data_IF_491834092548
#
_entry.id   IF_491834092548
#
_cell.length_a   1.000
_cell.length_b   1.000
_cell.length_c   1.000
_cell.angle_alpha   90.00
_cell.angle_beta   90.00
_cell.angle_gamma   90.00
#
_symmetry.space_group_name_H-M   'P 1'
#
loop_
_entity.id
_entity.type
_entity.pdbx_description
1 polymer ?
#
# COMPACT_ATOMS: atom_id res chain seq x y z
N UNK A 1 -8.66 16.19 5.83
CA UNK A 1 -8.00 14.54 5.14
C UNK A 1 -7.00 14.59 3.99
N UNK A 2 -6.38 13.53 4.38
CA UNK A 2 -4.94 13.79 3.34
C UNK A 2 -5.66 13.51 1.80
N UNK A 3 -6.66 12.91 1.43
CA UNK A 3 -7.13 13.12 0.05
C UNK A 3 -7.75 14.20 -0.08
N UNK A 4 -8.33 15.23 0.87
CA UNK A 4 -9.28 16.71 0.29
C UNK A 4 -8.18 17.92 0.04
N UNK A 5 -7.05 17.33 1.35
CA UNK A 5 -6.16 18.80 0.94
C UNK A 5 -4.66 18.66 -0.27
N UNK A 6 -4.95 16.98 -0.73
CA UNK A 6 -4.04 16.66 -1.95
C UNK A 6 -4.77 15.98 -3.42
N UNK A 7 -5.96 16.93 -3.81
CA UNK A 7 -6.82 16.85 -4.70
C UNK A 7 -7.30 15.69 -4.92
N UNK A 8 -7.61 14.64 -3.99
CA UNK A 8 -7.81 13.41 -4.38
C UNK A 8 -6.41 12.57 -4.57
N UNK A 9 -5.01 12.88 -4.88
CA UNK A 9 -3.83 12.02 -4.87
C UNK A 9 -3.70 10.96 -3.32
N UNK A 10 -3.61 9.77 -3.75
CA UNK A 10 -2.52 8.95 -2.84
C UNK A 10 -1.48 9.37 -2.31
N UNK A 11 -1.06 9.15 -1.04
CA UNK A 11 0.26 9.92 -0.20
C UNK A 11 1.52 8.72 -1.07
N UNK A 12 2.35 9.21 -1.57
CA UNK A 12 3.20 7.90 -2.28
C UNK A 12 4.34 6.98 -1.43
N UNK A 13 4.73 6.20 -2.01
CA UNK A 13 6.10 5.27 -1.33
C UNK A 13 7.38 5.72 -1.43
N UNK A 14 8.08 5.19 -0.70
CA UNK A 14 9.46 5.63 -0.93
C UNK A 14 9.96 5.09 -2.67
N UNK A 15 9.43 3.96 -3.09
CA UNK A 15 9.49 3.76 -4.41
C UNK A 15 9.08 5.47 -5.53
N UNK A 16 8.06 5.73 -4.76
CA UNK A 16 8.11 6.67 -6.45
C UNK A 16 8.63 8.26 -5.66
N UNK A 17 8.36 8.38 -4.16
CA UNK A 17 7.95 9.97 -3.77
C UNK A 17 9.36 10.60 -4.17
N UNK A 18 10.32 10.15 -4.18
CA UNK A 18 11.27 10.95 -4.68
C UNK A 18 11.12 11.91 -5.92
N UNK A 19 10.83 10.82 -7.03
CA UNK A 19 11.27 10.78 -8.60
C UNK A 19 9.95 12.19 -8.93
N UNK A 20 9.28 12.06 -7.86
CA UNK A 20 7.72 13.12 -7.49
C UNK A 20 7.90 14.55 -6.80
N UNK A 21 9.09 13.90 -5.95
CA UNK A 21 9.58 15.33 -4.95
C UNK A 21 8.56 15.53 -3.83
N UNK A 22 7.87 13.85 -3.60
CA UNK A 22 6.57 14.03 -2.93
C UNK A 22 7.18 12.98 -1.19
N UNK A 23 6.98 13.87 -0.20
CA UNK A 23 6.91 12.97 0.87
C UNK A 23 6.73 11.45 1.08
N UNK A 24 7.58 10.15 1.70
CA UNK A 24 6.95 9.21 1.70
C UNK A 24 5.45 9.11 2.15
N UNK A 25 4.56 7.76 2.16
CA UNK A 25 3.70 7.99 3.07
C UNK A 25 3.21 7.75 4.60
N UNK A 26 4.07 7.45 5.04
CA UNK A 26 4.33 7.15 6.71
C UNK A 26 4.24 8.94 7.22
N UNK A 27 5.46 9.53 6.43
CA UNK A 27 5.94 10.75 6.64
C UNK A 27 4.42 11.69 6.50
N UNK A 28 3.88 11.52 4.89
CA UNK A 28 2.95 12.78 4.40
C UNK A 28 1.80 12.34 5.47
N UNK A 29 1.44 11.68 5.56
CA UNK A 29 0.29 11.22 6.53
C UNK A 29 0.31 11.89 7.93
N UNK A 30 1.73 11.94 8.70
CA UNK A 30 2.11 12.12 10.23
C UNK A 30 0.93 13.82 10.53
N UNK A 31 0.82 14.53 9.95
CA UNK A 31 0.20 15.31 9.97
C UNK A 31 -1.85 15.06 10.91
N UNK A 32 -1.83 14.08 9.66
CA UNK A 32 -3.41 13.78 9.92
C UNK A 32 -3.95 12.57 11.09
N UNK A 33 -2.41 12.18 11.70
CA UNK A 33 -2.99 10.72 12.50
C UNK A 33 -2.48 11.23 13.91
N UNK A 34 -2.71 12.48 14.51
CA UNK A 34 -2.10 13.44 15.75
C UNK A 34 -0.53 13.90 15.97
N UNK A 35 0.41 13.24 15.12
CA UNK A 35 1.56 13.59 15.02
C UNK A 35 2.28 15.14 14.85
N UNK A 36 1.33 16.11 14.17
CA UNK A 36 2.21 17.37 13.61
C UNK A 36 2.62 16.69 12.27
N UNK A 37 3.05 17.97 11.61
CA UNK A 37 4.54 17.66 10.56
C UNK A 37 5.68 16.79 10.96
N UNK A 38 6.00 15.85 9.61
CA UNK A 38 7.40 15.39 10.64
C UNK A 38 8.91 16.05 10.05
N UNK A 39 9.32 16.17 11.44
CA UNK A 39 10.40 17.44 11.03
C UNK A 39 11.72 16.20 11.64
N UNK A 40 11.28 15.08 12.05
CA UNK A 40 12.53 13.84 12.13
C UNK A 40 11.90 13.21 13.49
N UNK A 41 12.96 12.08 13.62
CA UNK A 41 12.72 11.15 14.65
C UNK A 41 12.42 11.57 16.21
N UNK A 42 12.16 12.29 16.28
CA UNK A 42 11.13 12.35 17.89
C UNK A 42 10.45 11.43 18.19
N UNK A 43 10.26 12.17 19.48
CA UNK A 43 9.34 11.08 20.81
C UNK A 43 8.41 10.79 19.85
N UNK A 44 7.46 11.57 19.46
CA UNK A 44 6.51 11.15 19.12
C UNK A 44 5.66 10.93 17.35
N UNK A 45 7.25 10.86 17.18
CA UNK A 45 7.30 10.04 15.54
C UNK A 45 7.75 8.68 16.42
N UNK A 46 8.32 8.29 17.20
CA UNK A 46 8.43 6.72 17.53
C UNK A 46 7.31 6.80 17.95
N UNK A 47 6.40 7.22 18.76
CA UNK A 47 5.02 7.04 19.24
C UNK A 47 4.40 6.23 18.20
N UNK A 48 3.98 7.31 16.92
CA UNK A 48 3.19 7.28 15.80
C UNK A 48 3.74 5.75 15.13
N UNK A 49 5.01 5.91 14.66
CA UNK A 49 5.87 4.44 14.45
C UNK A 49 5.03 3.50 14.73
N UNK A 50 5.89 3.46 16.14
CA UNK A 50 5.94 1.97 16.87
C UNK A 50 3.77 1.61 17.12
N UNK A 51 3.40 2.65 16.98
CA UNK A 51 1.89 2.91 16.96
C UNK A 51 1.32 2.01 16.00
N UNK A 52 0.67 2.90 14.90
CA UNK A 52 -0.21 3.04 13.42
C UNK A 52 0.80 2.06 12.61
N UNK A 53 1.89 2.33 12.68
CA UNK A 53 2.90 1.70 11.24
C UNK A 53 3.40 1.02 11.56
N UNK A 54 2.93 -0.41 13.22
CA UNK A 54 4.02 -1.33 13.22
C UNK A 54 2.49 -2.24 13.64
N UNK A 55 2.53 -3.50 13.09
CA UNK A 55 2.03 -4.73 13.72
C UNK A 55 2.51 -4.99 15.42
N UNK A 56 1.78 -4.95 16.40
CA UNK A 56 2.12 -5.46 17.62
C UNK A 56 2.64 -7.21 17.28
N UNK A 57 2.32 -8.09 16.40
CA UNK A 57 2.71 -9.71 15.88
C UNK A 57 3.77 -9.21 14.94
N UNK A 58 4.01 -8.18 14.87
CA UNK A 58 5.19 -8.25 13.73
C UNK A 58 6.77 -8.31 14.30
N UNK A 59 7.40 -9.40 14.41
CA UNK A 59 9.04 -9.52 15.47
C UNK A 59 9.78 -8.67 15.07
N UNK A 60 10.05 -8.17 13.70
CA UNK A 60 10.93 -7.10 13.14
C UNK A 60 10.64 -5.86 13.67
N UNK A 61 12.09 -5.08 13.86
CA UNK A 61 11.80 -3.88 14.71
C UNK A 61 12.20 -2.55 13.45
N UNK A 62 12.40 -1.16 13.63
CA UNK A 62 12.75 -0.63 13.03
C UNK A 62 12.97 -0.29 11.40
N UNK A 63 11.14 -1.51 11.05
CA UNK A 63 10.75 -1.74 9.52
C UNK A 63 9.26 -1.36 9.66
N UNK A 64 8.55 -0.66 8.57
CA UNK A 64 7.27 -1.02 8.35
C UNK A 64 6.57 -1.91 8.30
N UNK A 65 5.56 -2.43 8.95
CA UNK A 65 4.98 -3.63 9.37
C UNK A 65 3.70 -3.62 8.10
N UNK A 66 3.18 -2.35 7.24
CA UNK A 66 2.68 -2.02 6.14
C UNK A 66 3.41 -1.31 5.11
N UNK A 67 2.70 -2.38 3.99
CA UNK A 67 3.46 -1.47 2.67
C UNK A 67 1.98 -1.50 1.71
N UNK A 68 2.65 0.10 1.39
CA UNK A 68 1.32 0.37 0.25
C UNK A 68 1.25 -0.23 -0.98
N UNK A 69 0.30 -0.45 -1.61
CA UNK A 69 0.50 -1.19 -3.28
C UNK A 69 0.94 -0.08 -4.04
N UNK A 70 1.77 -0.62 -4.89
CA UNK A 70 2.05 0.10 -6.03
C UNK A 70 1.62 0.27 -7.37
N UNK A 71 0.24 -0.46 -7.26
CA UNK A 71 0.15 0.35 -8.61
C UNK A 71 -1.16 1.39 -8.41
N UNK A 72 -1.39 1.97 -7.77
CA UNK A 72 -1.53 3.67 -7.36
C UNK A 72 -0.50 4.20 -7.89
N UNK A 73 0.84 3.62 -8.22
CA UNK A 73 2.06 4.49 -8.37
C UNK A 73 2.90 4.71 -9.37
N UNK A 74 2.09 3.36 -10.37
CA UNK A 74 2.48 2.86 -11.50
C UNK A 74 2.33 4.22 -13.06
N UNK A 75 3.19 4.37 -13.53
CA UNK A 75 3.49 4.86 -14.95
C UNK A 75 2.28 3.80 -16.20
N UNK A 76 1.80 4.36 -16.62
CA UNK A 76 0.98 4.06 -18.03
C UNK A 76 2.06 3.11 -18.71
N UNK A 77 2.86 3.44 -18.84
CA UNK A 77 4.09 2.39 -19.05
C UNK A 77 4.34 1.21 -18.51
N UNK A 78 4.48 0.91 -17.50
CA UNK A 78 4.21 -0.03 -16.32
C UNK A 78 2.95 -0.77 -16.24
N UNK A 79 2.10 0.18 -16.17
CA UNK A 79 1.17 -0.66 -16.05
C UNK A 79 0.45 -0.89 -17.86
N UNK A 80 1.06 -0.75 -18.65
CA UNK A 80 1.23 -1.29 -20.16
C UNK A 80 1.28 -2.52 -20.46
N UNK A 81 2.69 -2.59 -19.96
CA UNK A 81 3.67 -4.08 -19.63
C UNK A 81 2.95 -5.53 -19.19
N UNK A 82 2.22 -5.16 -18.23
CA UNK A 82 1.10 -5.80 -17.28
C UNK A 82 -0.01 -6.31 -18.40
N UNK A 83 -0.40 -4.89 -18.81
CA UNK A 83 -1.62 -5.49 -19.87
C UNK A 83 -1.03 -6.28 -21.17
N UNK A 84 -0.13 -6.46 -21.62
CA UNK A 84 0.23 -6.26 -22.63
C UNK A 84 0.56 -5.33 -23.80
N UNK A 85 0.35 -4.18 -23.40
CA UNK A 85 0.07 -3.04 -24.38
C UNK A 85 1.34 -2.15 -24.09
N UNK A 86 1.14 -1.40 -25.25
CA UNK A 86 2.25 -0.11 -24.99
C UNK A 86 1.84 1.11 -23.73
N UNK A 87 0.49 1.38 -23.04
CA UNK A 87 -0.14 2.05 -22.07
C UNK A 87 -1.07 1.48 -21.92
N UNK A 88 -0.95 1.24 -20.43
CA UNK A 88 -1.77 0.99 -19.14
C UNK A 88 -2.65 2.10 -18.86
N UNK A 89 -3.95 1.60 -18.06
CA UNK A 89 -4.57 2.66 -16.79
C UNK A 89 -3.43 2.75 -15.57
N UNK A 90 -3.92 4.09 -15.16
CA UNK A 90 -3.28 4.38 -14.04
C UNK A 90 -4.39 4.90 -12.97
N UNK A 91 -3.93 4.76 -11.58
CA UNK A 91 -5.41 5.35 -10.32
C UNK A 91 -3.70 6.21 -9.51
N UNK A 92 -3.93 7.48 -9.56
CA UNK A 92 -3.01 7.91 -8.87
C UNK A 92 -4.38 8.69 -7.38
N UNK A 93 -5.03 8.82 -7.68
CA UNK A 93 -6.35 9.59 -6.94
C UNK A 93 -7.42 8.43 -6.73
N UNK A 94 -7.69 8.56 -5.82
CA UNK A 94 -9.17 7.88 -5.00
C UNK A 94 -10.30 7.43 -5.95
N UNK A 95 -10.75 9.06 -6.31
CA UNK A 95 -11.57 9.32 -7.35
C UNK A 95 -11.43 7.96 -8.81
N UNK A 96 -9.94 8.10 -9.00
CA UNK A 96 -9.76 6.75 -10.29
C UNK A 96 -10.00 5.59 -9.82
N UNK A 97 -9.79 5.30 -9.22
CA UNK A 97 -10.47 3.50 -8.86
C UNK A 97 -12.18 3.04 -8.32
N UNK A 98 -12.62 1.88 -9.43
CA UNK A 98 -13.77 1.69 -9.86
C UNK A 98 -14.52 1.20 -8.44
N UNK A 99 -13.76 0.24 -7.86
CA UNK A 99 -14.29 -0.15 -6.49
C UNK A 99 -13.68 -0.19 -5.05
N UNK A 100 -13.53 1.26 -4.51
CA UNK A 100 -12.80 1.42 -3.23
C UNK A 100 -12.64 0.52 -2.49
N UNK A 101 -14.14 -0.24 -2.03
CA UNK A 101 -14.38 -1.11 -0.89
C UNK A 101 -13.92 -2.66 -1.47
N UNK A 102 -13.35 -2.45 -2.69
CA UNK A 102 -12.54 -4.14 -2.86
C UNK A 102 -11.47 -3.84 -2.82
N UNK A 103 -10.69 -3.08 -3.43
CA UNK A 103 -9.55 -2.60 -4.05
C UNK A 103 -8.74 -2.27 -2.43
N UNK A 104 -7.85 -3.02 -2.24
CA UNK A 104 -6.53 -2.84 -1.31
C UNK A 104 -5.30 -2.15 -1.68
N UNK A 105 -5.67 -1.13 -0.45
CA UNK A 105 -4.33 0.23 -0.58
C UNK A 105 -3.36 -0.04 0.23
N UNK A 106 -3.23 -0.44 1.62
CA UNK A 106 -2.20 -1.27 1.88
C UNK A 106 -2.04 -2.78 2.48
N UNK A 107 -1.05 -4.09 2.76
CA UNK A 107 -1.35 -4.95 3.37
C UNK A 107 0.22 -5.07 4.56
N UNK A 108 0.12 -6.21 4.60
CA UNK A 108 1.24 -6.36 5.91
C UNK A 108 2.25 -7.14 5.33
N UNK A 109 3.78 -6.36 5.49
CA UNK A 109 4.96 -6.66 4.57
C UNK A 109 5.20 -8.28 5.19
N UNK A 110 5.99 -8.89 4.48
CA UNK A 110 6.84 -10.16 4.99
C UNK A 110 7.89 -9.85 5.46
N UNK A 111 8.20 -10.81 6.29
CA UNK A 111 9.85 -10.39 6.49
C UNK A 111 10.94 -10.64 5.85
N UNK A 112 11.50 -9.83 5.53
CA UNK A 112 12.45 -9.55 4.50
C UNK A 112 12.33 -8.52 3.77
N UNK A 113 11.18 -8.37 3.77
CA UNK A 113 10.78 -6.90 2.95
C UNK A 113 10.96 -5.68 3.96
N UNK A 114 12.16 -4.63 3.29
CA UNK A 114 12.70 -3.23 3.88
C UNK A 114 11.75 -2.31 2.90
N UNK A 115 10.98 -2.70 2.37
CA UNK A 115 10.44 -1.56 1.46
C UNK A 115 9.13 -0.86 2.02
N UNK A 116 8.31 0.12 1.43
CA UNK A 116 7.23 0.56 2.64
C UNK A 116 6.06 0.42 1.45
N UNK A 117 6.51 -0.31 0.88
CA UNK A 117 5.45 -0.84 -0.59
C UNK A 117 5.52 -2.21 -0.87
N UNK A 118 4.09 -2.69 -1.81
CA UNK A 118 3.92 -3.74 -2.16
C UNK A 118 3.68 -3.96 -3.87
N UNK A 119 5.12 -4.73 -4.69
CA UNK A 119 4.87 -4.65 -6.05
C UNK A 119 4.26 -5.69 -6.59
N UNK A 120 2.56 -5.71 -6.13
CA UNK A 120 1.75 -6.39 -6.41
C UNK A 120 1.55 -6.82 -7.52
N UNK A 121 1.97 -6.10 -8.91
CA UNK A 121 1.99 -5.52 -10.39
C UNK A 121 3.24 -7.35 -10.48
N UNK A 122 4.36 -7.08 -10.09
CA UNK A 122 4.83 -7.96 -10.44
C UNK A 122 4.90 -9.42 -10.25
N UNK A 123 3.77 -9.97 -9.51
CA UNK A 123 3.29 -11.23 -9.19
C UNK A 123 2.24 -11.85 -10.46
N UNK A 124 2.06 -11.02 -11.53
CA UNK A 124 1.63 -11.64 -12.78
C UNK A 124 3.26 -11.78 -13.59
N UNK A 125 4.03 -11.45 -13.61
CA UNK A 125 5.40 -11.95 -14.32
C UNK A 125 5.75 -13.12 -13.10
N UNK A 126 5.43 -13.55 -12.20
CA UNK A 126 5.62 -14.84 -11.19
C UNK A 126 6.81 -14.20 -10.12
N UNK A 127 6.85 -13.22 -9.56
CA UNK A 127 7.39 -12.23 -8.54
C UNK A 127 6.65 -12.93 -7.22
N UNK A 128 6.97 -13.51 -6.03
CA UNK A 128 6.80 -14.08 -4.69
C UNK A 128 5.99 -13.20 -4.21
N UNK A 129 4.60 -12.80 -3.41
CA UNK A 129 3.89 -11.68 -3.32
C UNK A 129 5.06 -11.45 -1.74
N UNK A 130 4.79 -10.29 -1.85
CA UNK A 130 5.90 -9.68 -0.43
C UNK A 130 4.73 -9.69 1.04
N UNK A 131 3.95 -9.99 1.13
CA UNK A 131 2.49 -9.81 2.06
C UNK A 131 3.11 -11.08 2.91
N UNK A 132 2.73 -11.15 4.28
CA UNK A 132 2.84 -11.50 5.13
C UNK A 132 1.58 -12.55 5.33
N UNK A 133 1.82 -13.51 4.59
CA UNK A 133 0.57 -14.19 4.52
C UNK A 133 -0.73 -15.15 6.13
N UNK A 134 0.61 -15.12 7.18
CA UNK A 134 0.56 -15.57 8.48
C UNK A 134 0.67 -14.81 9.74
N UNK A 135 0.77 -13.52 9.64
CA UNK A 135 0.90 -12.41 10.84
C UNK A 135 0.24 -12.93 11.63
N UNK A 136 -1.16 -13.45 10.91
CA UNK A 136 -2.29 -13.21 12.64
C UNK A 136 -2.86 -15.20 12.20
N UNK A 137 -2.08 -15.92 12.11
CA UNK A 137 -2.49 -17.47 12.24
C UNK A 137 -2.66 -17.64 10.58
N UNK A 138 -3.54 -17.84 10.25
CA UNK A 138 -3.81 -18.49 8.48
C UNK A 138 -4.26 -16.95 7.92
N UNK A 139 -4.14 -15.30 8.64
CA UNK A 139 -4.78 -14.35 7.66
C UNK A 139 -3.87 -13.15 8.30
N UNK A 140 -4.09 -11.82 7.40
CA UNK A 140 -3.18 -10.78 7.50
C UNK A 140 -3.96 -9.98 7.08
N UNK A 141 -3.75 -8.21 8.06
CA UNK A 141 -4.77 -7.34 7.73
C UNK A 141 -4.24 -6.67 6.54
N UNK A 142 -5.50 -6.25 5.83
CA UNK A 142 -5.72 -5.50 4.52
C UNK A 142 -6.54 -4.30 4.92
N UNK A 143 -5.81 -2.90 4.35
CA UNK A 143 -6.62 -1.48 4.47
C UNK A 143 -7.08 -1.28 2.57
N UNK A 144 -8.38 -1.03 2.78
CA UNK A 144 -8.85 -1.03 1.58
C UNK A 144 -8.96 0.44 1.22
N UNK A 145 -9.03 0.93 0.41
CA UNK A 145 -9.36 2.82 -0.58
C UNK A 145 -9.62 3.74 -0.29
N UNK A 146 -11.05 2.84 0.26
CA UNK A 146 -12.43 3.44 1.20
C UNK A 146 -12.14 3.77 2.83
N UNK A 147 -11.21 2.87 3.51
CA UNK A 147 -10.35 3.04 4.70
C UNK A 147 -10.57 2.23 5.51
N UNK A 148 -11.22 0.96 5.50
CA UNK A 148 -11.52 0.08 6.13
C UNK A 148 -10.75 -0.75 6.18
N UNK A 149 -10.97 -1.74 7.03
CA UNK A 149 -9.98 -2.84 7.36
C UNK A 149 -10.55 -4.02 7.33
N UNK A 150 -9.77 -5.14 6.42
CA UNK A 150 -10.41 -6.62 6.90
C UNK A 150 -9.09 -7.47 7.27
N UNK A 151 -9.38 -8.60 8.56
CA UNK A 151 -8.49 -9.40 7.90
C UNK A 151 -8.51 -10.77 7.28
N UNK A 152 -8.23 -11.23 6.47
CA UNK A 152 -7.81 -12.04 5.08
C UNK A 152 -6.90 -13.09 5.27
N UNK A 153 -7.47 -14.64 4.89
CA UNK A 153 -6.55 -15.13 3.71
C UNK A 153 -5.96 -14.54 2.92
N UNK A 154 -4.61 -14.65 2.14
CA UNK A 154 -4.15 -13.94 1.11
C UNK A 154 -4.68 -14.33 -0.01
N UNK A 155 -5.16 -15.82 -0.26
CA UNK A 155 -5.85 -16.34 -1.18
C UNK A 155 -7.36 -15.97 -1.46
N UNK A 156 -7.72 -15.28 -0.87
CA UNK A 156 -8.93 -14.52 -1.22
C UNK A 156 -8.85 -12.55 -1.42
N UNK A 157 -7.35 -12.66 -1.47
CA UNK A 157 -6.61 -11.15 -1.88
C UNK A 157 -7.09 -11.45 -3.19
N UNK A 158 -6.17 -12.42 -3.41
CA UNK A 158 -5.23 -12.80 -4.86
C UNK A 158 -5.41 -14.19 -5.10
N UNK A 159 -5.95 -14.31 -6.31
CA UNK A 159 -5.99 -15.89 -6.60
C UNK A 159 -6.56 -15.41 -8.29
N UNK A 160 -5.21 -15.47 -8.95
CA UNK A 160 -5.26 -15.29 -10.92
C UNK A 160 -5.87 -16.81 -11.70
N UNK A 161 -7.11 -16.35 -12.45
CA UNK A 161 -7.18 -15.22 -13.26
C UNK A 161 -8.98 -14.71 -12.62
N UNK A 162 -8.89 -15.08 -11.04
CA UNK A 162 -10.14 -15.26 -10.91
C UNK A 162 -10.72 -14.15 -9.68
N UNK A 163 -9.58 -13.88 -9.19
CA UNK A 163 -9.70 -12.77 -7.90
C UNK A 163 -7.78 -11.89 -8.16
N UNK A 164 -8.48 -10.45 -8.02
CA UNK A 164 -7.62 -9.66 -7.72
C UNK A 164 -8.20 -8.32 -7.04
N UNK A 165 -7.79 -8.46 -5.87
CA UNK A 165 -8.14 -6.72 -4.66
C UNK A 165 -7.41 -6.22 -5.10
N UNK A 166 -5.79 -6.45 -5.26
CA UNK A 166 -4.68 -5.10 -5.65
C UNK A 166 -4.98 -4.67 -6.82
N UNK A 167 -5.28 -5.33 -7.86
CA UNK A 167 -5.24 -4.29 -9.33
C UNK A 167 -6.53 -3.64 -9.42
N UNK A 168 -6.64 -2.01 -9.11
CA UNK A 168 -8.07 -1.05 -9.22
C UNK A 168 -8.58 -1.31 -10.34
N UNK A 169 -8.67 -1.76 -11.17
CA UNK A 169 -9.27 -2.09 -12.72
C UNK A 169 -10.06 -3.66 -12.69
N UNK A 170 -9.49 -4.22 -11.38
CA UNK A 170 -10.11 -5.57 -11.97
C UNK A 170 -10.76 -6.26 -10.32
N UNK A 171 -10.53 -5.44 -9.85
CA UNK A 171 -10.95 -5.42 -8.07
C UNK A 171 -12.45 -6.02 -8.38
N UNK A 172 -13.30 -6.68 -7.25
CA UNK A 172 -14.50 -6.95 -7.28
C UNK A 172 -15.61 -6.96 -5.99
#
# INVERSE_FOLDING_TARGET
MYAQDYQQQLPRSTHSALAHRAMPWGYALSPYLDNGIYTGDGPQWQKLFNGLYRCPDDPREEVWSYGKNAWFELTPGESGEIEGTASGPVYPRTLDVPRPAATILYGELASGSMADHIMAHFWYLGASPEVDMYRHGDTSNYIFVDGHVESRAFETTFKLPTLDAWRPGTAQ
#
